data_IF_776708141486
#
_entry.id   IF_776708141486
#
_cell.length_a   1.000
_cell.length_b   1.000
_cell.length_c   1.000
_cell.angle_alpha   90.00
_cell.angle_beta   90.00
_cell.angle_gamma   90.00
#
_symmetry.space_group_name_H-M   'P 1'
#
loop_
_entity.id
_entity.type
_entity.pdbx_description
1 polymer ?
#
# COMPACT_ATOMS: atom_id res chain seq x y z
N UNK A 1 -7.45 -20.56 -9.86
CA UNK A 1 -7.08 -19.31 -9.42
C UNK A 1 -5.74 -18.87 -8.92
N UNK A 2 -4.97 -18.05 -9.82
CA UNK A 2 -3.98 -17.53 -9.49
C UNK A 2 -3.67 -16.70 -8.24
N UNK A 3 -3.09 -16.61 -7.36
CA UNK A 3 -2.63 -15.76 -6.34
C UNK A 3 -1.44 -14.71 -6.62
N UNK A 4 -0.39 -15.22 -7.86
CA UNK A 4 0.37 -15.25 -7.83
C UNK A 4 0.97 -13.71 -8.84
N UNK A 5 1.74 -12.63 -8.44
CA UNK A 5 1.36 -11.52 -9.07
C UNK A 5 2.11 -11.73 -11.12
N UNK A 6 1.67 -11.34 -11.64
CA UNK A 6 1.88 -10.66 -13.16
C UNK A 6 3.07 -10.12 -13.68
N UNK A 7 3.56 -9.77 -14.19
CA UNK A 7 4.68 -9.40 -14.95
C UNK A 7 4.30 -7.66 -14.50
N UNK A 8 3.21 -7.10 -14.89
CA UNK A 8 2.95 -5.59 -14.34
C UNK A 8 2.83 -5.24 -12.64
N UNK A 9 2.05 -6.26 -12.28
CA UNK A 9 1.85 -6.17 -10.99
C UNK A 9 3.18 -6.61 -9.95
N UNK A 10 3.95 -7.38 -10.59
CA UNK A 10 5.70 -7.81 -10.14
C UNK A 10 6.60 -6.48 -10.08
N UNK A 11 6.40 -5.66 -11.49
CA UNK A 11 7.09 -4.60 -12.01
C UNK A 11 6.60 -3.61 -10.59
N UNK A 12 5.45 -3.23 -11.01
CA UNK A 12 4.63 -2.05 -9.52
C UNK A 12 4.94 -2.15 -7.93
N UNK A 13 5.02 -3.66 -7.84
CA UNK A 13 5.13 -4.22 -6.30
C UNK A 13 6.50 -4.04 -5.93
N UNK A 14 7.07 -4.21 -6.95
CA UNK A 14 9.11 -3.78 -6.90
C UNK A 14 9.76 -1.95 -6.79
N UNK A 15 8.71 -1.16 -7.35
CA UNK A 15 8.38 -0.20 -7.67
C UNK A 15 8.33 0.39 -6.33
N UNK A 16 6.78 0.11 -5.53
CA UNK A 16 6.30 0.79 -4.08
C UNK A 16 7.97 0.06 -3.34
N UNK A 17 8.55 -1.22 -3.07
CA UNK A 17 9.14 -1.31 -2.07
C UNK A 17 10.71 -0.67 -2.24
N UNK A 18 11.03 -0.60 -3.33
CA UNK A 18 12.49 0.05 -3.61
C UNK A 18 12.48 1.20 -3.78
N UNK A 19 11.67 2.30 -4.08
CA UNK A 19 11.04 3.41 -3.99
C UNK A 19 10.84 3.92 -1.94
N UNK A 20 10.43 3.26 -1.80
CA UNK A 20 10.57 3.33 0.02
C UNK A 20 11.41 3.45 0.74
N UNK A 21 12.49 2.16 0.28
CA UNK A 21 13.84 1.69 0.91
C UNK A 21 14.55 3.30 1.07
N UNK A 22 14.12 3.98 -0.05
CA UNK A 22 15.15 5.21 -0.04
C UNK A 22 14.69 6.31 0.53
N UNK A 23 13.46 6.67 -0.59
CA UNK A 23 12.86 7.78 0.04
C UNK A 23 11.86 8.20 1.40
N UNK A 24 11.83 6.80 1.98
CA UNK A 24 10.98 6.42 3.32
C UNK A 24 9.20 6.93 3.51
N UNK A 25 8.86 6.41 4.56
CA UNK A 25 7.62 6.60 4.62
C UNK A 25 6.70 7.41 5.19
N UNK A 26 7.65 8.73 5.59
CA UNK A 26 7.50 9.88 6.67
C UNK A 26 6.64 10.60 5.83
N UNK A 27 6.43 10.68 4.85
CA UNK A 27 5.44 11.40 4.37
C UNK A 27 3.84 10.75 4.07
N UNK A 28 3.61 9.51 4.52
CA UNK A 28 2.36 8.48 5.11
C UNK A 28 1.89 8.49 6.27
N UNK A 29 2.99 8.40 7.24
CA UNK A 29 2.50 7.81 8.72
C UNK A 29 3.04 8.64 9.41
N UNK A 30 4.07 9.60 9.15
CA UNK A 30 4.80 11.05 10.17
C UNK A 30 6.07 10.64 9.80
N UNK A 31 7.01 11.68 10.17
CA UNK A 31 8.71 11.14 11.13
C UNK A 31 8.87 10.56 11.45
N UNK A 32 8.66 10.06 12.81
CA UNK A 32 9.15 9.09 13.35
C UNK A 32 8.82 8.09 12.69
N UNK A 33 8.90 7.24 11.67
CA UNK A 33 8.26 6.45 11.19
C UNK A 33 8.84 6.35 9.58
N UNK A 34 9.55 7.02 9.51
CA UNK A 34 10.56 7.36 8.17
C UNK A 34 11.75 6.43 8.25
N UNK A 35 12.21 5.97 8.98
CA UNK A 35 13.58 4.98 8.83
C UNK A 35 13.20 3.30 8.95
N UNK A 36 11.72 3.18 9.58
CA UNK A 36 11.46 1.64 10.08
C UNK A 36 11.92 1.27 9.21
N UNK A 37 11.98 -0.20 9.20
CA UNK A 37 11.85 -1.15 8.56
C UNK A 37 10.57 -1.30 7.87
N UNK A 38 10.04 -1.71 6.64
CA UNK A 38 9.12 -1.42 5.79
C UNK A 38 8.46 -3.14 5.34
N UNK A 39 7.05 -3.39 5.26
CA UNK A 39 6.75 -4.76 4.51
C UNK A 39 5.29 -4.42 3.61
N UNK A 40 5.12 -5.31 2.77
CA UNK A 40 4.47 -5.03 1.97
C UNK A 40 3.29 -5.52 2.36
N UNK A 41 2.01 -4.71 2.23
CA UNK A 41 0.52 -4.70 3.12
C UNK A 41 -0.22 -5.38 2.15
N UNK A 42 -0.91 -5.73 1.76
CA UNK A 42 -2.10 -6.08 0.49
C UNK A 42 -3.34 -5.70 1.44
N UNK A 43 -3.45 -4.68 1.16
CA UNK A 43 -4.38 -4.28 2.12
C UNK A 43 -5.85 -4.79 1.96
N UNK A 44 -6.46 -5.15 0.62
CA UNK A 44 -7.82 -5.88 0.62
C UNK A 44 -7.32 -7.39 0.22
N UNK A 45 -5.94 -8.07 0.48
CA UNK A 45 -5.91 -9.31 0.32
C UNK A 45 -5.37 -9.58 -0.79
N UNK A 46 -4.69 -10.39 -1.48
CA UNK A 46 -3.54 -10.89 -2.59
C UNK A 46 -4.82 -11.17 -3.58
N UNK A 47 -6.06 -11.50 -3.59
CA UNK A 47 -7.17 -12.64 -4.26
C UNK A 47 -8.12 -11.48 -4.75
N UNK A 48 -8.08 -10.16 -4.21
CA UNK A 48 -9.01 -9.28 -4.02
C UNK A 48 -9.07 -8.68 -5.50
N UNK A 49 -10.68 -8.55 -6.43
CA UNK A 49 -10.91 -8.45 -7.27
C UNK A 49 -12.43 -7.61 -7.31
N UNK A 50 -12.74 -6.69 -8.16
CA UNK A 50 -13.82 -5.71 -8.71
C UNK A 50 -14.39 -5.76 -9.82
N UNK A 51 -14.94 -6.13 -10.40
CA UNK A 51 -15.45 -6.44 -11.96
C UNK A 51 -14.83 -7.21 -12.23
N UNK A 52 -14.47 -8.28 -11.99
CA UNK A 52 -13.47 -9.62 -12.51
C UNK A 52 -11.72 -8.68 -12.77
N UNK A 53 -11.55 -7.79 -12.24
CA UNK A 53 -10.60 -6.92 -12.68
C UNK A 53 -9.97 -7.36 -10.82
N UNK A 54 -8.52 -8.19 -11.35
CA UNK A 54 -7.81 -8.20 -10.78
C UNK A 54 -6.69 -7.24 -9.66
N UNK A 55 -6.95 -6.45 -8.26
CA UNK A 55 -6.56 -5.37 -7.76
C UNK A 55 -5.71 -5.67 -6.67
N UNK A 56 -5.86 -6.86 -6.11
CA UNK A 56 -5.23 -7.52 -4.94
C UNK A 56 -3.91 -7.17 -4.79
N UNK A 57 -2.83 -7.10 -5.92
CA UNK A 57 -1.47 -6.76 -6.22
C UNK A 57 -1.19 -5.54 -6.22
N UNK A 58 -1.83 -4.20 -6.78
CA UNK A 58 -1.50 -3.42 -6.50
C UNK A 58 -2.50 -2.54 -5.75
N UNK A 59 -3.28 -2.74 -5.06
CA UNK A 59 -3.51 -2.21 -3.80
C UNK A 59 -2.71 -2.88 -2.86
N UNK A 60 -1.36 -2.29 -2.55
CA UNK A 60 -0.42 -2.41 -1.63
C UNK A 60 0.03 -0.89 -1.15
N UNK A 61 0.45 -1.02 0.25
CA UNK A 61 1.39 -0.06 1.13
C UNK A 61 2.56 -0.50 1.94
N UNK A 62 3.49 0.18 1.70
CA UNK A 62 4.89 -0.08 2.54
C UNK A 62 4.64 0.32 3.53
N UNK A 63 4.17 -0.61 5.05
CA UNK A 63 3.73 -0.15 6.29
C UNK A 63 5.23 -0.54 6.72
N UNK A 64 5.44 0.47 7.86
CA UNK A 64 6.15 0.38 9.13
C UNK A 64 6.10 -1.38 9.60
N UNK A 65 7.39 -2.10 9.88
CA UNK A 65 7.32 -3.32 10.51
C UNK A 65 6.04 -3.29 12.04
N UNK A 66 6.08 -1.96 12.85
CA UNK A 66 5.18 -2.42 13.78
C UNK A 66 4.17 -1.90 13.51
N UNK A 67 3.76 -1.49 12.34
CA UNK A 67 2.29 -1.13 12.01
C UNK A 67 2.03 -2.19 11.20
N UNK A 68 2.36 -3.22 10.88
CA UNK A 68 1.73 -4.02 10.21
C UNK A 68 2.14 -5.61 10.81
N UNK A 69 3.38 -6.02 11.01
CA UNK A 69 3.37 -7.65 11.07
C UNK A 69 2.61 -7.80 12.59
N UNK A 70 2.23 -9.46 12.44
CA UNK A 70 1.58 -9.87 13.20
C UNK A 70 1.88 -10.22 14.75
N UNK A 71 3.52 -10.04 14.58
CA UNK A 71 3.84 -10.53 15.97
C UNK A 71 3.81 -8.97 16.56
N UNK A 72 3.84 -7.79 16.36
CA UNK A 72 3.74 -6.44 16.92
C UNK A 72 2.54 -6.41 17.55
N UNK A 73 2.79 -6.01 19.03
CA UNK A 73 1.96 -5.68 19.76
C UNK A 73 1.98 -4.15 19.50
N UNK A 74 2.08 -3.59 18.68
CA UNK A 74 1.70 -1.95 18.59
C UNK A 74 0.28 -1.86 18.66
N UNK A 75 -0.31 -0.35 19.02
CA UNK A 75 -1.52 -0.35 19.24
C UNK A 75 -2.19 0.23 18.00
N UNK A 76 -1.23 0.82 17.06
CA UNK A 76 -1.34 1.63 15.73
C UNK A 76 -1.63 0.21 14.65
N UNK A 77 -1.42 -0.97 14.89
CA UNK A 77 -0.85 -1.96 14.02
C UNK A 77 -2.09 -1.95 13.09
N UNK A 78 -1.86 -2.29 11.68
CA UNK A 78 -3.08 -2.27 10.86
C UNK A 78 -3.88 -4.07 11.29
N UNK A 79 -2.73 -4.44 11.19
CA UNK A 79 -3.36 -6.05 11.17
C UNK A 79 -4.23 -6.22 12.71
N UNK A 80 -3.82 -6.15 13.53
CA UNK A 80 -4.32 -6.16 14.53
C UNK A 80 -5.91 -4.73 15.42
N UNK A 81 -5.54 -3.83 14.96
CA UNK A 81 -6.15 -2.89 15.11
C UNK A 81 -6.65 -1.52 14.02
N UNK A 82 -7.46 -2.64 13.22
CA UNK A 82 -7.33 -1.55 11.53
C UNK A 82 -8.31 0.16 12.07
N UNK A 83 -9.36 -0.34 12.89
CA UNK A 83 -10.16 1.45 12.94
C UNK A 83 -8.82 2.03 13.65
N UNK A 84 -8.30 1.83 14.67
CA UNK A 84 -7.13 2.59 15.58
C UNK A 84 -5.96 3.25 14.28
N UNK A 85 -5.70 2.22 13.47
CA UNK A 85 -4.95 2.81 12.39
C UNK A 85 -5.33 3.62 11.46
N UNK A 86 -6.47 3.59 10.90
CA UNK A 86 -7.80 4.64 10.29
C UNK A 86 -7.38 5.63 11.04
N UNK A 87 -8.06 5.52 12.08
CA UNK A 87 -8.23 6.73 12.80
C UNK A 87 -6.91 7.91 12.87
N UNK A 88 -5.55 7.23 13.32
CA UNK A 88 -4.86 7.78 13.11
C UNK A 88 -3.75 8.35 11.45
N UNK A 89 -3.92 7.69 11.05
CA UNK A 89 -3.36 8.02 9.59
C UNK A 89 -4.15 7.89 8.43
N UNK A 90 -5.44 7.47 8.39
CA UNK A 90 -6.15 8.09 7.38
C UNK A 90 -6.73 6.76 6.52
N UNK A 91 -7.19 7.09 5.39
CA UNK A 91 -8.40 5.43 5.14
C UNK A 91 -7.26 4.85 3.96
N UNK A 92 -7.14 3.62 4.35
CA UNK A 92 -5.53 3.11 3.78
C UNK A 92 -5.80 3.50 1.78
N UNK A 93 -7.26 3.24 1.48
CA UNK A 93 -7.18 3.88 0.10
C UNK A 93 -6.58 5.25 -0.16
N UNK A 94 -6.62 6.28 0.62
CA UNK A 94 -6.33 8.05 0.58
C UNK A 94 -4.56 7.50 0.42
N UNK A 95 -4.18 6.79 1.45
CA UNK A 95 -2.31 6.49 1.24
C UNK A 95 -1.91 6.04 0.48
N UNK A 96 -2.64 5.35 -0.42
CA UNK A 96 -2.58 4.41 -1.40
C UNK A 96 -2.80 5.48 -3.00
N UNK A 97 -3.71 6.19 -2.92
CA UNK A 97 -3.17 7.57 -3.66
C UNK A 97 -2.38 8.35 -3.79
N UNK A 98 -1.83 8.72 -2.18
CA UNK A 98 -1.11 9.82 -1.74
C UNK A 98 0.64 9.27 -2.62
N UNK A 99 0.23 8.00 -2.28
CA UNK A 99 1.84 6.88 -2.77
C UNK A 99 1.59 7.38 -4.20
N UNK A 100 0.75 6.37 -4.95
CA UNK A 100 1.06 6.37 -6.50
C UNK A 100 1.41 7.75 -7.04
N UNK A 101 0.82 8.75 -6.53
CA UNK A 101 0.81 10.14 -6.76
C UNK A 101 2.16 10.88 -6.33
N UNK A 102 2.75 10.50 -5.28
CA UNK A 102 4.19 11.02 -4.91
C UNK A 102 5.34 10.00 -5.63
N UNK A 103 4.83 8.84 -6.22
CA UNK A 103 5.72 7.96 -7.03
C UNK A 103 5.56 8.71 -8.25
N UNK A 104 4.66 8.77 -9.10
CA UNK A 104 5.09 9.30 -10.16
C UNK A 104 5.30 10.26 -10.49
N UNK A 105 5.05 11.42 -9.41
CA UNK A 105 5.82 12.84 -9.48
C UNK A 105 7.65 12.83 -9.09
N UNK A 106 7.95 12.01 -8.20
CA UNK A 106 9.12 11.22 -7.95
C UNK A 106 9.99 10.41 -9.42
N UNK A 107 9.47 10.34 -10.43
CA UNK A 107 9.71 9.16 -11.57
C UNK A 107 9.93 7.81 -10.75
N UNK A 108 9.13 7.62 -10.18
CA UNK A 108 9.36 5.98 -9.63
C UNK A 108 8.59 5.07 -10.55
N UNK A 109 7.73 5.91 -10.87
CA UNK A 109 7.08 5.04 -11.87
C UNK A 109 6.42 5.79 -12.51
N UNK A 110 6.48 5.81 -13.95
CA UNK A 110 6.06 6.33 -15.69
C UNK A 110 4.42 6.21 -15.56
N UNK A 111 3.82 5.47 -15.54
CA UNK A 111 2.12 5.74 -15.64
C UNK A 111 1.82 5.06 -14.09
N UNK A 112 0.58 5.79 -14.26
CA UNK A 112 -0.52 5.27 -12.87
C UNK A 112 -0.70 4.14 -13.34
N UNK A 113 -1.10 2.74 -12.23
CA UNK A 113 -2.14 1.72 -12.36
C UNK A 113 -3.47 2.08 -13.43
N UNK A 114 -3.53 1.14 -14.43
CA UNK A 114 -4.69 1.21 -15.27
C UNK A 114 -6.17 2.10 -14.64
N UNK A 115 -7.20 2.54 -15.24
CA UNK A 115 -8.19 3.66 -14.87
C UNK A 115 -9.19 2.77 -13.84
N UNK A 116 -9.19 1.89 -14.61
CA UNK A 116 -10.43 0.55 -13.72
C UNK A 116 -9.45 0.09 -12.20
N UNK A 117 -8.43 0.17 -11.89
CA UNK A 117 -7.46 -0.33 -10.80
C UNK A 117 -7.70 1.22 -10.07
N UNK A 118 -7.37 1.82 -10.56
CA UNK A 118 -7.29 3.38 -9.88
C UNK A 118 -9.20 3.50 -9.32
N UNK A 119 -10.27 3.74 -10.05
CA UNK A 119 -11.32 3.94 -9.47
C UNK A 119 -11.84 2.94 -8.47
N UNK A 120 -11.67 1.51 -8.82
CA UNK A 120 -11.77 0.56 -7.42
C UNK A 120 -10.92 0.73 -6.35
N UNK A 121 -10.10 0.92 -6.51
CA UNK A 121 -9.38 0.79 -4.89
C UNK A 121 -9.93 2.36 -4.11
N UNK A 122 -10.39 3.74 -5.27
CA UNK A 122 -10.56 4.73 -4.80
C UNK A 122 -11.65 4.69 -4.17
N UNK A 123 -12.65 3.85 -4.68
CA UNK A 123 -14.41 3.43 -4.41
C UNK A 123 -14.00 2.38 -3.41
N UNK A 124 -13.31 1.52 -2.83
CA UNK A 124 -13.83 1.04 -1.38
C UNK A 124 -13.73 1.56 -0.17
N UNK A 125 -13.72 0.10 0.45
CA UNK A 125 -14.34 0.80 1.74
C UNK A 125 -12.73 0.43 2.65
N UNK A 126 -12.02 0.59 2.42
CA UNK A 126 -10.40 0.61 2.94
C UNK A 126 -9.76 2.01 3.20
#
# INVERSE_FOLDING_TARGET
MSILPNAKEKQFMKAVMDFHLSYGVGYLYGDEWHCEPIQCHHVAGRTYKNNKVHIGHYFILPIPFDLHDVHSNNQLNVTHWRNRFTDTFGMQRDLWLSMVSRMHSQGAIDEFPELQIMQSISASKY
#
